data_IF_259987380203
#
_entry.id   IF_259987380203
#
_cell.length_a   1.000
_cell.length_b   1.000
_cell.length_c   1.000
_cell.angle_alpha   90.00
_cell.angle_beta   90.00
_cell.angle_gamma   90.00
#
_symmetry.space_group_name_H-M   'P 1'
#
loop_
_entity.id
_entity.type
_entity.pdbx_description
1 polymer ?
#
# COMPACT_ATOMS: atom_id res chain seq x y z
N UNK A 1 3.71 -9.43 8.68
CA UNK A 1 2.65 -7.94 8.11
C UNK A 1 3.99 -7.20 8.42
N UNK A 2 4.16 -6.43 7.04
CA UNK A 2 5.49 -6.04 6.38
C UNK A 2 5.42 -4.53 7.22
N UNK A 3 6.08 -3.99 7.81
CA UNK A 3 5.99 -2.67 8.72
C UNK A 3 6.90 -1.90 7.81
N UNK A 4 6.12 -0.33 7.00
CA UNK A 4 7.12 0.09 6.48
C UNK A 4 8.01 0.92 7.37
N UNK A 5 9.14 1.64 6.80
CA UNK A 5 9.51 2.68 7.13
C UNK A 5 8.81 3.72 8.03
N UNK A 6 9.58 4.05 9.29
CA UNK A 6 8.75 5.52 9.68
C UNK A 6 8.64 6.48 8.73
N UNK A 7 7.55 7.05 8.71
CA UNK A 7 6.60 8.06 7.40
C UNK A 7 7.05 9.57 8.50
N UNK A 8 7.49 10.32 7.91
CA UNK A 8 7.26 11.78 7.84
C UNK A 8 7.18 12.42 6.66
N UNK A 9 6.53 13.79 6.93
CA UNK A 9 6.01 14.66 5.93
C UNK A 9 6.40 16.02 6.59
N UNK A 10 6.50 17.18 5.99
CA UNK A 10 6.80 18.52 6.22
C UNK A 10 6.02 19.11 5.55
N UNK A 11 5.10 19.76 5.68
CA UNK A 11 4.58 20.66 4.79
C UNK A 11 4.70 22.35 5.36
N UNK A 12 4.84 23.16 4.06
CA UNK A 12 4.86 24.73 4.38
C UNK A 12 3.90 25.46 3.95
N UNK A 13 3.21 26.19 4.58
CA UNK A 13 2.46 27.25 4.30
C UNK A 13 2.53 28.26 4.42
N UNK A 14 2.59 29.79 3.65
CA UNK A 14 2.57 31.29 3.56
C UNK A 14 1.22 31.42 3.10
N UNK A 15 0.53 32.38 4.40
CA UNK A 15 -0.85 33.29 3.71
C UNK A 15 -0.13 34.68 3.98
N UNK A 16 -0.25 36.14 3.22
CA UNK A 16 -0.55 37.35 3.50
C UNK A 16 -1.69 38.08 3.27
N UNK A 17 -2.25 38.74 4.39
CA UNK A 17 -3.63 39.56 3.73
C UNK A 17 -3.25 40.75 3.75
N UNK A 18 -3.98 41.52 3.00
CA UNK A 18 -3.33 43.19 2.66
C UNK A 18 -4.77 43.74 2.57
N UNK A 19 -5.30 44.54 3.32
CA UNK A 19 -7.24 45.57 3.53
C UNK A 19 -6.46 46.82 2.89
N UNK A 20 -7.37 47.25 1.92
CA UNK A 20 -7.19 48.34 1.47
C UNK A 20 -8.51 49.06 1.26
N UNK A 21 -8.44 49.95 0.76
CA UNK A 21 -9.66 51.33 0.85
C UNK A 21 -10.25 52.18 1.95
N UNK A 22 -11.41 52.48 1.65
CA UNK A 22 -11.98 53.64 2.89
C UNK A 22 -12.38 52.76 3.48
N UNK A 23 -12.63 52.57 4.72
CA UNK A 23 -12.95 51.63 5.85
C UNK A 23 -12.21 49.99 5.65
N UNK A 24 -11.28 50.07 4.94
CA UNK A 24 -10.70 48.07 4.37
C UNK A 24 -11.65 47.49 4.18
N UNK A 25 -12.71 47.54 2.84
CA UNK A 25 -13.30 47.23 2.16
C UNK A 25 -13.20 46.12 1.87
N UNK A 26 -11.73 46.34 0.43
CA UNK A 26 -11.40 45.15 0.30
C UNK A 26 -10.47 44.77 0.83
N UNK A 27 -9.85 43.21 0.06
CA UNK A 27 -9.07 42.39 1.11
C UNK A 27 -8.02 41.82 0.06
N UNK A 28 -7.31 41.86 -0.21
CA UNK A 28 -6.01 40.63 -1.35
C UNK A 28 -5.04 39.77 -0.15
N UNK A 29 -5.39 38.81 -0.76
CA UNK A 29 -4.73 37.50 -0.09
C UNK A 29 -4.04 36.52 -0.70
N UNK A 30 -2.62 36.92 -1.27
CA UNK A 30 -1.55 36.38 -1.63
C UNK A 30 -1.31 34.40 -0.70
N UNK A 31 -1.06 33.61 -1.31
CA UNK A 31 -0.68 32.35 -0.76
C UNK A 31 -0.11 31.44 -1.69
N UNK A 32 0.71 30.80 -0.76
CA UNK A 32 2.08 29.73 -1.02
C UNK A 32 2.07 28.78 0.15
N UNK A 33 1.48 27.54 -0.33
CA UNK A 33 1.33 26.25 -0.02
C UNK A 33 2.29 25.06 -0.82
N UNK A 34 3.49 24.31 0.17
CA UNK A 34 4.12 23.28 -0.46
C UNK A 34 4.17 22.43 0.37
N UNK A 35 3.51 21.45 -0.32
CA UNK A 35 3.71 19.88 0.48
C UNK A 35 4.82 19.69 0.29
N UNK A 36 5.02 18.57 0.70
CA UNK A 36 6.63 17.37 0.99
C UNK A 36 7.60 18.48 0.77
N UNK A 37 7.68 19.51 1.56
CA UNK A 37 8.77 20.44 1.21
C UNK A 37 10.40 19.91 1.24
N UNK A 38 10.99 18.29 2.04
CA UNK A 38 12.02 17.83 1.70
C UNK A 38 12.10 17.16 0.71
N UNK A 39 11.23 16.96 0.46
CA UNK A 39 10.52 15.99 -0.96
C UNK A 39 10.76 14.20 -0.70
N UNK A 40 10.50 14.11 0.55
CA UNK A 40 10.78 12.59 0.88
C UNK A 40 9.86 11.64 0.02
N UNK A 41 10.91 10.45 0.24
CA UNK A 41 10.03 9.09 -0.72
C UNK A 41 10.10 8.53 0.29
N UNK A 42 9.09 8.56 0.80
CA UNK A 42 8.23 7.65 2.20
C UNK A 42 7.56 6.66 1.30
N UNK A 43 8.44 5.42 1.20
CA UNK A 43 7.43 4.19 1.42
C UNK A 43 6.34 3.53 2.04
N UNK A 44 5.05 4.00 1.33
CA UNK A 44 3.37 3.80 2.27
C UNK A 44 3.04 2.33 2.32
N UNK A 45 3.67 1.43 1.24
CA UNK A 45 3.26 -0.03 1.46
C UNK A 45 4.39 -0.99 0.52
N UNK A 46 4.13 -2.33 1.14
CA UNK A 46 4.95 -3.42 0.69
C UNK A 46 3.99 -4.18 0.35
N UNK A 47 4.71 -5.11 -0.97
CA UNK A 47 3.58 -6.06 -1.36
C UNK A 47 3.99 -7.15 -0.02
N UNK A 48 2.61 -7.44 0.41
CA UNK A 48 2.43 -8.20 1.42
C UNK A 48 2.16 -9.88 1.22
N UNK A 49 1.57 -10.21 -0.03
CA UNK A 49 1.11 -11.21 -0.49
C UNK A 49 1.86 -12.05 -1.27
N UNK A 50 2.42 -13.31 -0.99
CA UNK A 50 3.37 -14.24 -0.94
C UNK A 50 3.25 -14.88 -2.93
N UNK A 51 2.04 -15.09 -3.30
CA UNK A 51 1.67 -15.17 -4.48
C UNK A 51 -0.14 -14.80 -4.67
N UNK A 52 0.03 -14.89 -5.89
CA UNK A 52 -1.52 -14.50 -6.76
C UNK A 52 -2.45 -15.27 -6.67
N UNK A 53 -1.99 -16.70 -6.23
CA UNK A 53 -3.29 -17.93 -6.49
C UNK A 53 -3.86 -17.83 -5.12
N UNK A 54 -4.59 -17.96 -5.61
CA UNK A 54 -5.84 -18.48 -4.45
C UNK A 54 -5.82 -19.98 -4.41
N UNK A 55 -5.27 -20.19 -2.82
CA UNK A 55 -5.04 -21.64 -2.80
C UNK A 55 -6.44 -21.95 -2.40
N UNK A 56 -7.20 -23.00 -3.62
CA UNK A 56 -8.39 -24.24 -3.04
C UNK A 56 -7.57 -25.60 -2.92
N UNK A 57 -8.62 -26.81 -2.60
CA UNK A 57 -8.78 -27.89 -2.57
C UNK A 57 -7.99 -28.50 -3.80
N UNK A 58 -8.07 -28.29 -4.94
CA UNK A 58 -7.29 -28.84 -6.09
C UNK A 58 -5.58 -28.07 -6.31
N UNK A 59 -5.62 -26.67 -5.69
CA UNK A 59 -4.24 -26.41 -5.63
C UNK A 59 -3.32 -27.12 -4.38
N UNK A 60 -4.20 -27.68 -3.49
CA UNK A 60 -3.45 -28.29 -2.56
C UNK A 60 -3.12 -30.04 -2.29
N UNK A 61 -4.45 -30.26 -3.39
CA UNK A 61 -3.82 -31.93 -3.76
C UNK A 61 -2.21 -31.76 -4.56
N UNK A 62 -2.47 -30.70 -5.76
CA UNK A 62 -1.14 -30.48 -6.63
C UNK A 62 0.21 -29.99 -5.62
N UNK A 63 0.10 -29.37 -4.19
CA UNK A 63 0.67 -29.54 -3.31
C UNK A 63 1.46 -31.14 -2.77
N UNK A 64 0.44 -31.93 -2.91
CA UNK A 64 0.43 -33.37 -2.33
C UNK A 64 -0.21 -33.65 -1.31
N UNK A 65 -1.69 -32.82 -1.27
CA UNK A 65 -2.40 -32.92 0.00
C UNK A 65 -3.24 -34.18 -0.73
N UNK A 66 -3.37 -35.52 -0.63
CA UNK A 66 -3.98 -36.80 -0.68
C UNK A 66 -5.59 -36.61 -0.29
N UNK A 67 -5.85 -35.59 1.05
CA UNK A 67 -6.94 -35.90 1.67
C UNK A 67 -7.21 -34.73 1.63
N UNK A 68 -7.38 -33.49 0.78
CA UNK A 68 -7.78 -32.39 0.43
C UNK A 68 -8.61 -32.27 -0.58
N UNK A 69 -9.63 -33.41 -1.03
CA UNK A 69 -10.28 -33.88 -2.20
C UNK A 69 -11.39 -32.88 -2.45
N UNK A 70 -11.96 -32.24 -1.20
CA UNK A 70 -12.85 -31.05 -1.38
C UNK A 70 -12.86 -29.98 -0.48
N UNK A 71 -13.55 -29.00 -0.23
CA UNK A 71 -13.30 -28.08 0.84
C UNK A 71 -13.75 -28.74 1.87
N UNK A 72 -14.49 -29.56 2.83
CA UNK A 72 -14.74 -30.03 3.35
C UNK A 72 -13.62 -30.92 4.75
N UNK A 73 -12.62 -31.54 3.59
CA UNK A 73 -11.48 -32.45 4.14
C UNK A 73 -10.33 -31.44 4.34
N UNK A 74 -10.35 -30.57 3.56
CA UNK A 74 -9.46 -29.42 3.72
C UNK A 74 -10.10 -28.63 5.26
N UNK A 75 -10.88 -28.58 5.36
CA UNK A 75 -10.87 -28.11 6.80
C UNK A 75 -10.68 -28.92 7.88
N UNK A 76 -11.00 -30.57 7.49
CA UNK A 76 -10.76 -31.51 8.41
C UNK A 76 -9.41 -31.19 8.36
N UNK A 77 -8.13 -31.03 7.33
CA UNK A 77 -7.03 -31.31 7.34
C UNK A 77 -6.36 -30.14 7.95
N UNK A 78 -7.08 -28.48 8.23
CA UNK A 78 -6.73 -27.67 8.91
C UNK A 78 -6.84 -27.58 10.29
N UNK A 79 -7.68 -28.05 10.52
CA UNK A 79 -8.32 -27.96 11.84
C UNK A 79 -7.85 -29.37 12.61
N UNK A 80 -7.67 -30.36 12.23
CA UNK A 80 -7.62 -31.83 13.02
C UNK A 80 -6.24 -32.79 12.81
N UNK A 81 -5.70 -32.53 11.20
CA UNK A 81 -4.24 -32.67 10.64
C UNK A 81 -3.42 -32.59 10.07
N UNK A 82 -2.76 -31.25 11.49
CA UNK A 82 -1.46 -30.54 11.54
C UNK A 82 -1.72 -29.54 10.63
N UNK A 83 -2.76 -29.06 10.03
CA UNK A 83 -2.55 -27.97 8.90
C UNK A 83 -2.38 -28.29 7.62
N UNK A 84 -2.32 -26.66 6.70
CA UNK A 84 -1.80 -26.89 5.11
C UNK A 84 -0.62 -26.69 4.42
N UNK A 85 -0.14 -26.04 5.68
CA UNK A 85 1.26 -25.23 5.25
C UNK A 85 1.82 -25.34 4.06
N UNK A 86 2.59 -26.62 4.55
CA UNK A 86 3.52 -27.75 3.93
C UNK A 86 2.89 -27.94 2.33
N UNK A 87 1.98 -28.40 1.99
CA UNK A 87 1.27 -28.18 0.94
C UNK A 87 1.07 -27.19 -0.19
N UNK A 88 1.04 -25.82 0.55
CA UNK A 88 1.44 -24.53 0.08
C UNK A 88 2.50 -24.32 0.34
N UNK A 89 3.38 -24.79 0.45
CA UNK A 89 5.00 -24.56 0.09
C UNK A 89 4.84 -25.47 -0.71
N UNK A 90 5.08 -26.50 -0.89
CA UNK A 90 5.32 -27.67 -1.82
C UNK A 90 4.69 -26.95 -3.46
N UNK A 91 3.40 -26.53 -3.23
CA UNK A 91 2.95 -25.75 -4.55
C UNK A 91 3.88 -25.03 -5.01
N UNK A 92 3.93 -23.78 -4.35
CA UNK A 92 4.84 -22.01 -4.54
C UNK A 92 6.53 -23.16 -5.09
N UNK A 93 6.80 -23.60 -4.55
CA UNK A 93 8.66 -24.68 -4.66
C UNK A 93 8.41 -24.98 -5.81
N UNK A 94 7.00 -25.70 -6.30
CA UNK A 94 7.47 -26.34 -7.82
C UNK A 94 7.03 -25.60 -8.75
N UNK A 95 6.62 -24.36 -8.39
CA UNK A 95 6.39 -23.02 -9.14
C UNK A 95 7.22 -22.24 -9.52
N UNK A 96 8.36 -21.82 -8.38
CA UNK A 96 9.11 -21.20 -8.24
C UNK A 96 8.27 -19.81 -8.50
N UNK A 97 9.82 -18.65 -8.87
CA UNK A 97 9.03 -17.21 -9.40
C UNK A 97 8.12 -17.03 -10.77
N UNK A 98 6.82 -17.06 -10.09
CA UNK A 98 5.93 -17.41 -11.55
C UNK A 98 4.56 -16.92 -11.32
N UNK A 99 3.56 -16.40 -12.60
CA UNK A 99 2.53 -15.82 -12.04
C UNK A 99 1.73 -16.85 -11.04
N UNK A 100 1.68 -18.24 -10.88
CA UNK A 100 1.01 -19.03 -10.43
C UNK A 100 2.25 -19.53 -8.86
N UNK A 101 3.26 -18.92 -8.92
CA UNK A 101 4.09 -19.35 -7.61
C UNK A 101 4.13 -18.11 -6.76
N UNK A 102 5.99 -17.79 -6.76
CA UNK A 102 5.81 -16.93 -5.52
C UNK A 102 6.26 -15.77 -6.51
N UNK A 103 5.90 -14.52 -5.68
CA UNK A 103 5.96 -12.96 -6.50
C UNK A 103 7.17 -13.02 -6.42
N UNK A 104 7.75 -11.79 -7.42
CA UNK A 104 9.09 -11.30 -7.04
C UNK A 104 9.16 -10.44 -6.54
N UNK A 105 8.42 -9.80 -6.32
CA UNK A 105 7.94 -8.27 -5.68
C UNK A 105 7.57 -8.74 -4.11
N UNK A 106 7.69 -9.69 -3.64
CA UNK A 106 7.18 -10.40 -2.65
C UNK A 106 8.22 -9.67 -1.53
N UNK A 107 7.51 -8.85 -0.35
CA UNK A 107 8.47 -7.37 0.47
C UNK A 107 8.84 -6.91 -0.28
N UNK A 108 8.97 -6.25 -1.57
CA UNK A 108 8.97 -4.85 -2.04
C UNK A 108 7.96 -3.88 -2.02
N UNK A 109 8.63 -2.37 -2.11
CA UNK A 109 7.79 -1.55 -1.64
C UNK A 109 6.87 -1.18 -3.17
N UNK A 110 5.84 -0.66 -2.97
CA UNK A 110 4.89 -0.75 -4.17
C UNK A 110 3.88 0.51 -4.11
N UNK A 111 3.95 1.01 -3.12
CA UNK A 111 3.31 2.14 -3.19
C UNK A 111 4.84 3.10 -2.23
N UNK A 112 4.69 4.52 -2.81
CA UNK A 112 5.71 5.85 -2.20
C UNK A 112 4.48 6.89 -1.80
N UNK A 113 5.43 8.14 -0.98
CA UNK A 113 4.65 9.04 -1.65
C UNK A 113 4.74 10.14 -2.49
N UNK A 114 3.40 10.82 -2.74
CA UNK A 114 3.17 12.03 -3.41
C UNK A 114 4.05 12.71 -3.50
N UNK A 115 4.78 13.00 -4.90
CA UNK A 115 5.88 14.10 -4.64
C UNK A 115 5.05 15.48 -4.23
N UNK A 116 6.59 16.75 -4.05
CA UNK A 116 6.30 17.69 -3.93
C UNK A 116 5.36 18.29 -4.59
N UNK A 117 4.31 18.82 -4.12
CA UNK A 117 3.30 19.68 -4.62
C UNK A 117 3.46 21.15 -4.37
N UNK A 118 3.27 22.05 -4.68
CA UNK A 118 3.57 23.68 -5.07
C UNK A 118 2.32 24.57 -5.28
N UNK A 119 1.39 24.94 -4.62
CA UNK A 119 0.23 25.35 -4.82
C UNK A 119 0.52 27.30 -4.53
N UNK A 120 0.06 28.16 -5.17
CA UNK A 120 0.48 29.69 -5.26
C UNK A 120 -0.95 30.36 -5.83
N UNK A 121 -1.35 31.47 -5.41
CA UNK A 121 -2.51 31.82 -6.19
C UNK A 121 -3.05 33.18 -4.91
N UNK A 122 -3.97 34.20 -5.81
CA UNK A 122 -4.73 34.94 -4.66
C UNK A 122 -6.09 34.69 -4.76
N UNK A 123 -6.65 35.77 -3.50
CA UNK A 123 -7.79 35.61 -3.17
C UNK A 123 -7.99 36.83 -3.24
N UNK A 124 -9.60 37.56 -3.70
CA UNK A 124 -9.98 38.54 -3.34
C UNK A 124 -11.28 38.81 -2.92
N UNK A 125 -11.26 39.82 -1.90
CA UNK A 125 -12.67 39.42 -0.72
C UNK A 125 -13.17 41.23 -1.09
N UNK A 126 -14.74 41.54 -1.12
CA UNK A 126 -15.32 42.70 -1.59
C UNK A 126 -16.06 42.90 -0.96
#
# INVERSE_FOLDING_TARGET
MGRTETFTESDLGISHRYKFGRDARYTIEGFLYIRNLFNEKNVLGLQTQISNTNFTASTLTQGGCTTCGDEAAVFQTIFNRGGIQQFVLNFLNSRGVSATGFRNDYKLPNSFQAPRDVRFGFRFFF
#
